data_IF_520462275749
#
_entry.id   IF_520462275749
#
_cell.length_a   1.000
_cell.length_b   1.000
_cell.length_c   1.000
_cell.angle_alpha   90.00
_cell.angle_beta   90.00
_cell.angle_gamma   90.00
#
_symmetry.space_group_name_H-M   'P 1'
#
loop_
_entity.id
_entity.type
_entity.pdbx_description
1 polymer ?
#
# COMPACT_ATOMS: atom_id res chain seq x y z
N UNK A 1 -21.01 1.67 -16.83
CA UNK A 1 -20.29 3.11 -15.83
C UNK A 1 -19.75 3.00 -14.71
N UNK A 2 -20.24 2.40 -13.70
CA UNK A 2 -19.68 1.89 -12.45
C UNK A 2 -18.65 0.99 -12.42
N UNK A 3 -18.95 -0.17 -13.11
CA UNK A 3 -17.77 -1.36 -13.03
C UNK A 3 -16.73 -0.83 -13.65
N UNK A 4 -17.42 -0.40 -14.82
CA UNK A 4 -15.41 0.45 -15.60
C UNK A 4 -14.82 1.27 -14.48
N UNK A 5 -15.33 2.48 -13.70
CA UNK A 5 -14.37 2.88 -12.90
C UNK A 5 -14.06 2.56 -11.96
N UNK A 6 -14.55 1.03 -11.38
CA UNK A 6 -14.22 0.42 -10.07
C UNK A 6 -12.72 -0.50 -10.93
N UNK A 7 -13.00 -0.74 -12.25
CA UNK A 7 -11.60 -1.67 -12.48
C UNK A 7 -10.69 -0.71 -13.01
N UNK A 8 -10.71 0.36 -13.63
CA UNK A 8 -9.53 1.27 -14.09
C UNK A 8 -8.90 1.89 -12.86
N UNK A 9 -9.74 2.38 -11.73
CA UNK A 9 -9.02 2.71 -10.32
C UNK A 9 -8.30 1.61 -9.79
N UNK A 10 -9.00 0.40 -10.11
CA UNK A 10 -8.35 -0.88 -9.52
C UNK A 10 -7.07 -0.93 -9.92
N UNK A 11 -7.11 -1.09 -11.29
CA UNK A 11 -6.15 -0.76 -11.93
C UNK A 11 -4.50 -0.04 -11.83
N UNK A 12 -4.83 1.42 -11.56
CA UNK A 12 -3.95 2.30 -11.15
C UNK A 12 -3.50 2.13 -10.19
N UNK A 13 -4.17 1.80 -9.16
CA UNK A 13 -3.84 0.95 -7.96
C UNK A 13 -2.67 -0.30 -7.94
N UNK A 14 -3.35 -1.13 -8.32
CA UNK A 14 -2.30 -2.15 -9.25
C UNK A 14 -0.79 -2.11 -10.04
N UNK A 15 -1.02 -1.18 -10.77
CA UNK A 15 0.11 0.02 -11.70
C UNK A 15 0.95 0.24 -10.29
N UNK A 16 0.93 0.93 -9.35
CA UNK A 16 1.55 1.75 -9.11
C UNK A 16 2.16 0.68 -7.70
N UNK A 17 1.35 -0.19 -7.09
CA UNK A 17 2.21 -1.49 -6.37
C UNK A 17 2.62 -1.90 -7.06
N UNK A 18 2.57 -2.29 -8.21
CA UNK A 18 3.68 -3.22 -8.97
C UNK A 18 5.03 -3.13 -9.42
N UNK A 19 4.95 -1.51 -9.70
CA UNK A 19 6.28 -0.76 -9.85
C UNK A 19 6.86 -0.41 -8.25
N UNK A 20 6.06 -0.38 -7.87
CA UNK A 20 6.78 -0.01 -5.95
C UNK A 20 7.48 -1.40 -5.41
N UNK A 21 6.73 -2.29 -5.95
CA UNK A 21 7.07 -4.00 -5.38
C UNK A 21 8.40 -4.43 -6.13
N UNK A 22 8.48 -3.44 -7.30
CA UNK A 22 9.40 -4.31 -8.48
C UNK A 22 10.97 -3.08 -8.25
N UNK A 23 10.84 -2.30 -7.80
CA UNK A 23 11.60 -0.88 -7.05
C UNK A 23 12.25 -1.56 -6.01
N UNK A 24 11.06 -2.20 -4.91
CA UNK A 24 11.79 -3.35 -3.96
C UNK A 24 12.64 -3.80 -3.70
N UNK A 25 11.99 -4.83 -4.85
CA UNK A 25 13.17 -6.21 -5.12
C UNK A 25 14.23 -5.69 -5.68
N UNK A 26 14.48 -4.54 -6.25
CA UNK A 26 16.06 -3.95 -6.54
C UNK A 26 17.21 -3.89 -5.25
N UNK A 27 16.43 -4.14 -4.12
CA UNK A 27 16.69 -3.58 -3.22
C UNK A 27 18.16 -4.93 -2.61
N UNK A 28 18.09 -5.71 -3.04
CA UNK A 28 19.12 -7.17 -4.09
C UNK A 28 20.49 -6.77 -3.83
N UNK A 29 20.44 -5.37 -5.11
CA UNK A 29 21.37 -4.98 -5.29
C UNK A 29 22.15 -4.06 -4.63
N UNK A 30 21.28 -3.06 -4.41
CA UNK A 30 21.92 -1.80 -3.49
C UNK A 30 20.84 -0.97 -3.06
N UNK A 31 21.37 0.03 -2.27
CA UNK A 31 20.32 0.99 -1.68
C UNK A 31 20.34 2.31 -2.77
N UNK A 32 21.36 2.80 -3.45
CA UNK A 32 21.73 3.54 -4.78
C UNK A 32 20.89 2.69 -6.11
N UNK A 33 20.87 1.57 -6.30
CA UNK A 33 20.05 1.14 -7.41
C UNK A 33 18.29 1.31 -6.98
N UNK A 34 18.32 1.54 -5.65
CA UNK A 34 17.00 1.15 -5.16
C UNK A 34 16.06 2.85 -5.41
N UNK A 35 17.15 3.94 -5.57
CA UNK A 35 17.42 5.23 -4.96
C UNK A 35 17.26 5.54 -6.76
N UNK A 36 17.59 5.34 -7.43
CA UNK A 36 18.04 5.22 -9.15
C UNK A 36 16.41 5.02 -9.72
N UNK A 37 15.92 3.85 -9.43
CA UNK A 37 14.80 3.14 -10.10
C UNK A 37 13.61 4.06 -9.74
N UNK A 38 14.02 4.59 -7.88
CA UNK A 38 12.57 5.56 -7.66
C UNK A 38 12.27 6.63 -8.78
N UNK A 39 12.92 7.06 -9.05
CA UNK A 39 12.76 8.11 -10.36
C UNK A 39 11.57 7.83 -11.18
N UNK A 40 11.87 6.65 -11.58
CA UNK A 40 10.78 6.13 -12.81
C UNK A 40 9.43 5.48 -12.24
N UNK A 41 9.66 4.37 -10.79
CA UNK A 41 8.87 3.95 -10.38
C UNK A 41 8.01 4.71 -9.28
N UNK A 42 8.21 5.77 -8.89
CA UNK A 42 7.98 6.55 -7.39
C UNK A 42 7.52 8.37 -8.19
N UNK A 43 8.84 8.55 -8.31
CA UNK A 43 8.37 10.22 -8.72
C UNK A 43 7.55 10.82 -9.59
N UNK A 44 7.08 9.80 -9.99
CA UNK A 44 5.93 10.42 -11.44
C UNK A 44 4.34 10.55 -10.43
N UNK A 45 4.63 9.82 -9.38
CA UNK A 45 3.14 9.39 -8.52
C UNK A 45 3.37 11.13 -7.73
N UNK A 46 4.79 11.34 -7.49
CA UNK A 46 4.77 12.83 -6.23
C UNK A 46 4.48 13.95 -6.97
N UNK A 47 4.39 13.94 -8.30
CA UNK A 47 3.70 14.77 -9.09
C UNK A 47 2.55 15.62 -8.70
N UNK A 48 1.91 16.99 -9.70
CA UNK A 48 -0.05 17.12 -9.73
C UNK A 48 -0.52 16.06 -9.95
N UNK A 49 -0.05 15.80 -11.35
CA UNK A 49 -1.06 15.63 -12.37
C UNK A 49 -1.14 13.62 -11.36
N UNK A 50 0.17 13.15 -11.14
CA UNK A 50 0.71 11.75 -10.39
C UNK A 50 -0.14 11.65 -9.27
N UNK A 51 -0.37 12.84 -8.61
CA UNK A 51 -0.61 13.05 -6.86
C UNK A 51 -2.63 12.78 -7.08
N UNK A 52 -2.60 12.99 -8.34
CA UNK A 52 -4.29 13.51 -8.58
C UNK A 52 -5.24 12.36 -9.02
N UNK A 53 -4.18 11.40 -10.03
CA UNK A 53 -4.73 10.00 -10.67
C UNK A 53 -4.70 9.04 -9.76
N UNK A 54 -3.57 9.08 -8.71
CA UNK A 54 -3.62 7.77 -7.98
C UNK A 54 -4.37 8.21 -6.83
N UNK A 55 -4.50 9.72 -6.00
CA UNK A 55 -4.91 9.72 -4.86
C UNK A 55 -6.73 9.95 -5.21
N UNK A 56 -7.05 10.13 -6.72
CA UNK A 56 -8.24 9.92 -7.12
C UNK A 56 -8.73 8.39 -7.18
N UNK A 57 -8.15 7.87 -7.96
CA UNK A 57 -8.28 6.79 -8.13
C UNK A 57 -8.21 5.63 -6.85
N UNK A 58 -7.52 5.68 -5.35
CA UNK A 58 -7.80 5.38 -4.15
C UNK A 58 -9.08 5.60 -3.76
N UNK A 59 -9.61 7.10 -3.39
CA UNK A 59 -10.57 7.70 -3.16
C UNK A 59 -12.12 7.13 -3.66
N UNK A 60 -11.63 7.12 -5.32
CA UNK A 60 -12.44 6.36 -5.98
C UNK A 60 -13.25 4.71 -5.64
N UNK A 61 -11.78 4.26 -5.59
CA UNK A 61 -11.80 2.29 -5.31
C UNK A 61 -12.60 2.40 -4.26
N UNK A 62 -12.59 3.08 -3.12
CA UNK A 62 -12.89 2.93 -2.24
C UNK A 62 -14.26 3.36 -1.66
N UNK A 63 -14.31 4.23 -2.25
CA UNK A 63 -15.85 4.92 -2.52
C UNK A 63 -17.01 3.62 -3.06
N UNK A 64 -16.25 2.94 -3.71
CA UNK A 64 -17.13 2.07 -4.66
C UNK A 64 -17.06 0.90 -3.96
N UNK A 65 -16.18 0.44 -3.09
CA UNK A 65 -16.30 -0.71 -1.92
C UNK A 65 -17.48 -0.50 -1.18
N UNK A 66 -17.87 0.84 -0.28
CA UNK A 66 -18.41 1.40 0.70
C UNK A 66 -19.93 1.13 -0.01
N UNK A 67 -19.93 1.45 -1.20
CA UNK A 67 -20.81 1.76 -1.89
C UNK A 67 -21.66 0.25 -2.23
N UNK A 68 -20.63 -0.87 -2.53
CA UNK A 68 -20.92 -2.04 -2.38
C UNK A 68 -21.42 -2.59 -1.37
N UNK A 69 -20.86 -2.93 -0.19
CA UNK A 69 -21.08 -2.86 0.85
C UNK A 69 -22.73 -2.42 1.41
N UNK A 70 -22.76 -1.06 1.27
CA UNK A 70 -24.10 -0.37 1.37
C UNK A 70 -25.03 -0.97 0.78
N UNK A 71 -25.12 -1.42 -0.61
CA UNK A 71 -26.02 -2.05 -0.86
C UNK A 71 -26.45 -3.20 -1.13
N UNK A 72 -25.46 -3.71 -0.49
CA UNK A 72 -25.75 -5.39 -0.52
C UNK A 72 -26.56 -6.20 0.91
N UNK A 73 -27.24 -6.66 0.33
CA UNK A 73 -29.03 -7.45 0.76
C UNK A 73 -28.71 -8.11 2.21
N UNK A 74 -27.48 -9.20 2.00
CA UNK A 74 -26.96 -10.27 3.06
C UNK A 74 -25.16 -10.42 2.50
N UNK A 75 -24.51 -10.48 3.43
CA UNK A 75 -23.01 -11.12 4.03
C UNK A 75 -22.54 -12.72 3.56
N UNK A 76 -23.69 -13.39 3.16
CA UNK A 76 -23.52 -14.47 2.26
C UNK A 76 -22.69 -14.81 1.23
N UNK A 77 -21.37 -14.23 1.29
CA UNK A 77 -20.49 -14.08 0.40
C UNK A 77 -19.71 -15.59 0.06
N UNK A 78 -19.00 -15.66 -0.89
CA UNK A 78 -18.33 -16.80 -1.31
C UNK A 78 -17.17 -16.86 -1.09
N UNK A 79 -16.25 -17.67 -0.53
CA UNK A 79 -14.95 -17.33 0.38
C UNK A 79 -13.72 -16.41 0.03
N UNK A 80 -13.83 -16.17 -1.82
CA UNK A 80 -13.13 -15.51 -2.28
C UNK A 80 -13.36 -13.98 -2.42
N UNK A 81 -14.88 -13.67 -2.48
CA UNK A 81 -15.41 -12.43 -2.45
C UNK A 81 -15.40 -12.00 -0.87
N UNK A 82 -15.49 -12.87 0.55
CA UNK A 82 -15.39 -12.33 1.45
C UNK A 82 -13.88 -12.19 1.55
N UNK A 83 -12.55 -12.84 1.44
CA UNK A 83 -11.18 -12.92 1.50
C UNK A 83 -10.92 -11.00 0.73
N UNK A 84 -11.55 -10.67 -0.63
CA UNK A 84 -11.20 -9.71 -1.12
C UNK A 84 -11.86 -8.80 -0.54
N UNK A 85 -13.07 -8.39 0.07
CA UNK A 85 -14.08 -7.69 0.99
C UNK A 85 -12.83 -7.37 1.93
N UNK A 86 -12.94 -8.16 3.23
CA UNK A 86 -11.57 -8.21 4.29
C UNK A 86 -10.57 -7.87 4.33
N UNK A 87 -10.06 -8.27 2.96
CA UNK A 87 -8.25 -7.60 2.75
C UNK A 87 -8.84 -6.36 2.50
N UNK A 88 -9.96 -5.51 1.39
CA UNK A 88 -10.13 -4.38 0.83
C UNK A 88 -10.12 -3.13 1.98
N UNK A 89 -11.23 -3.75 3.23
CA UNK A 89 -11.21 -2.80 4.14
C UNK A 89 -10.08 -3.07 5.64
N UNK A 90 -9.15 -4.06 5.21
CA UNK A 90 -8.33 -4.36 6.59
C UNK A 90 -6.97 -3.05 5.93
N UNK A 91 -7.32 -3.22 4.91
CA UNK A 91 -5.89 -2.70 4.42
C UNK A 91 -5.50 -1.10 4.59
N UNK A 92 -6.42 -0.39 4.83
CA UNK A 92 -6.38 0.77 5.14
C UNK A 92 -5.84 0.74 6.52
N UNK A 93 -6.26 0.43 7.37
CA UNK A 93 -5.99 0.07 8.66
C UNK A 93 -4.61 -0.19 9.01
N UNK A 94 -3.74 -1.04 7.97
CA UNK A 94 -2.53 -1.62 7.99
C UNK A 94 -1.49 -0.68 7.57
N UNK A 95 -2.28 0.44 5.93
CA UNK A 95 -1.01 0.71 5.23
C UNK A 95 -1.17 2.26 5.79
N UNK A 96 -1.89 2.94 6.41
CA UNK A 96 -2.34 4.21 6.13
C UNK A 96 -0.93 5.08 6.91
N UNK A 97 -0.67 4.45 8.07
CA UNK A 97 0.67 4.57 8.70
C UNK A 97 1.57 5.11 7.39
N UNK A 98 2.01 3.85 6.52
CA UNK A 98 2.89 3.55 5.69
C UNK A 98 2.59 4.92 5.02
N UNK A 99 1.47 5.12 3.76
CA UNK A 99 1.02 5.95 3.23
C UNK A 99 1.36 7.45 3.60
N UNK A 100 0.97 7.60 4.43
CA UNK A 100 1.11 8.75 5.10
C UNK A 100 1.94 9.39 5.66
N UNK A 101 3.19 8.65 6.18
CA UNK A 101 4.24 9.27 6.95
C UNK A 101 5.40 9.39 5.31
N UNK A 102 4.83 8.60 4.55
CA UNK A 102 5.93 8.72 3.06
C UNK A 102 5.48 9.71 2.31
N UNK A 103 4.12 10.19 2.36
CA UNK A 103 3.48 11.38 1.36
C UNK A 103 3.34 12.81 2.60
N UNK A 104 2.86 12.19 3.53
CA UNK A 104 2.11 13.64 4.42
C UNK A 104 3.45 14.41 5.11
N UNK A 105 4.68 13.77 5.42
CA UNK A 105 5.86 14.22 5.82
C UNK A 105 6.78 14.74 4.55
N UNK A 106 6.70 14.44 3.39
CA UNK A 106 7.04 14.83 2.01
C UNK A 106 6.33 16.56 1.90
N UNK A 107 5.43 16.44 1.63
CA UNK A 107 4.42 17.57 1.22
C UNK A 107 4.17 18.14 2.48
N UNK A 108 4.02 17.98 3.67
CA UNK A 108 3.82 19.05 5.04
C UNK A 108 5.00 19.67 5.76
N UNK A 109 5.69 18.65 5.46
CA UNK A 109 6.95 18.67 6.41
C UNK A 109 8.32 18.47 5.50
N UNK A 110 8.23 19.01 4.51
CA UNK A 110 9.70 19.02 3.27
C UNK A 110 10.84 18.17 3.60
N UNK A 111 10.04 16.67 4.36
CA UNK A 111 11.39 15.65 4.46
C UNK A 111 11.38 14.85 3.29
N UNK A 112 12.68 14.90 3.24
CA UNK A 112 13.62 14.35 1.54
C UNK A 112 13.56 12.70 2.32
N UNK A 113 12.02 12.08 1.51
CA UNK A 113 12.41 10.61 1.44
C UNK A 113 12.87 9.80 0.17
N UNK A 114 14.11 8.76 0.96
CA UNK A 114 14.57 8.16 0.59
C UNK A 114 14.88 6.74 1.08
N UNK A 115 15.51 5.80 0.44
CA UNK A 115 15.04 4.45 0.94
C UNK A 115 16.46 3.90 2.48
N UNK A 116 16.92 5.38 2.41
CA UNK A 116 17.88 5.23 3.89
C UNK A 116 17.04 5.15 4.86
N UNK A 117 16.81 6.55 4.28
CA UNK A 117 15.60 7.02 6.15
C UNK A 117 14.18 5.80 5.81
N UNK A 118 13.63 5.56 4.75
CA UNK A 118 12.56 4.46 4.67
C UNK A 118 13.10 3.03 5.60
N UNK A 119 14.05 2.55 5.28
CA UNK A 119 14.82 0.91 5.80
C UNK A 119 15.13 1.62 7.39
N UNK A 120 15.59 2.94 7.80
CA UNK A 120 15.96 3.13 9.32
C UNK A 120 15.18 3.31 10.44
N UNK A 121 13.46 3.84 9.42
CA UNK A 121 11.97 4.21 10.22
C UNK A 121 11.76 2.61 10.59
N UNK A 122 12.03 1.97 9.46
CA UNK A 122 11.19 0.60 9.70
C UNK A 122 11.95 -0.94 10.31
N UNK A 123 13.67 -0.62 10.12
CA UNK A 123 13.86 -1.27 10.89
C UNK A 123 14.99 -1.12 12.12
N UNK A 124 14.82 0.09 12.29
CA UNK A 124 15.76 0.61 13.30
C UNK A 124 14.80 1.47 14.76
N UNK A 125 14.33 2.70 13.85
CA UNK A 125 12.75 3.17 15.11
C UNK A 125 11.86 3.03 15.04
N UNK A 126 11.07 1.66 14.66
CA UNK A 126 10.01 1.68 14.42
C UNK A 126 9.78 0.04 14.25
N UNK A 127 10.81 -0.51 14.58
CA UNK A 127 11.06 -1.97 14.68
C UNK A 127 9.49 -3.16 14.62
N UNK A 128 8.54 -2.05 15.18
CA UNK A 128 7.40 -2.76 15.25
C UNK A 128 6.86 -3.20 13.96
N UNK A 129 6.90 -2.04 13.38
CA UNK A 129 6.58 -1.76 12.02
C UNK A 129 7.35 -2.80 10.62
N UNK A 130 8.39 -3.32 11.31
CA UNK A 130 8.82 -4.26 10.06
C UNK A 130 8.14 -5.19 9.68
N UNK A 131 7.48 -6.17 10.31
CA UNK A 131 6.43 -7.11 10.10
C UNK A 131 5.11 -6.80 9.54
N UNK A 132 4.83 -5.68 10.43
CA UNK A 132 3.45 -4.84 9.94
C UNK A 132 3.60 -4.56 8.36
N UNK A 133 4.47 -3.99 7.43
CA UNK A 133 4.61 -3.71 6.47
C UNK A 133 4.68 -4.84 5.84
N UNK A 134 5.98 -5.82 5.96
CA UNK A 134 5.49 -7.23 5.11
C UNK A 134 4.44 -8.06 4.71
N UNK A 135 3.40 -8.40 6.04
CA UNK A 135 2.16 -7.99 6.61
C UNK A 135 1.10 -7.77 5.00
N UNK A 136 1.77 -6.53 5.60
CA UNK A 136 0.97 -4.73 4.72
C UNK A 136 0.69 -5.51 2.96
N UNK A 137 2.44 -5.64 2.61
CA UNK A 137 2.24 -5.97 1.47
C UNK A 137 1.96 -7.38 0.60
N UNK A 138 1.65 -8.10 1.61
CA UNK A 138 1.29 -9.79 1.39
C UNK A 138 -0.29 -9.11 1.06
N UNK A 139 -0.92 -8.29 2.18
CA UNK A 139 -2.08 -8.15 2.15
C UNK A 139 -2.92 -7.12 0.53
N UNK A 140 -1.99 -6.02 0.17
CA UNK A 140 -2.05 -5.56 -0.49
C UNK A 140 -1.59 -6.23 -1.73
N UNK A 141 -0.82 -6.78 -2.05
CA UNK A 141 -0.66 -7.75 -3.65
C UNK A 141 -1.94 -8.87 -3.60
N UNK A 142 -2.06 -9.58 -2.74
CA UNK A 142 -2.99 -10.75 -2.54
C UNK A 142 -4.77 -9.98 -3.16
N UNK A 143 -5.09 -8.78 -2.20
CA UNK A 143 -6.08 -8.26 -2.89
C UNK A 143 -5.83 -7.79 -4.16
N UNK A 144 -5.29 -7.18 -4.79
CA UNK A 144 -4.81 -6.84 -6.22
C UNK A 144 -4.75 -7.81 -7.26
N UNK A 145 -4.23 -9.26 -6.49
CA UNK A 145 -4.15 -10.49 -7.77
C UNK A 145 -5.99 -11.15 -7.57
N UNK A 146 -6.09 -11.15 -6.70
CA UNK A 146 -7.78 -11.43 -7.08
C UNK A 146 -8.81 -10.90 -7.49
N UNK A 147 -8.55 -9.18 -7.65
CA UNK A 147 -8.99 -8.48 -8.45
C UNK A 147 -9.26 -8.64 -9.49
N UNK A 148 -7.75 -8.51 -10.03
CA UNK A 148 -7.13 -8.75 -11.29
C UNK A 148 -7.50 -10.20 -12.18
N UNK A 149 -7.30 -10.90 -11.56
CA UNK A 149 -8.33 -12.50 -11.93
C UNK A 149 -9.22 -12.53 -12.20
N UNK A 150 -10.15 -12.08 -11.28
CA UNK A 150 -11.47 -12.30 -11.14
C UNK A 150 -12.08 -11.39 -12.45
N UNK A 151 -11.25 -10.11 -12.80
CA UNK A 151 -11.94 -9.29 -14.20
C UNK A 151 -11.39 -9.79 -15.37
N UNK A 152 -9.67 -10.85 -14.96
CA UNK A 152 -8.93 -11.12 -16.64
C UNK A 152 -9.96 -12.65 -16.79
N UNK A 153 -10.55 -13.41 -15.55
CA UNK A 153 -10.76 -14.86 -15.98
C UNK A 153 -12.36 -14.73 -17.39
N UNK A 154 -12.81 -13.36 -17.54
CA UNK A 154 -13.82 -13.33 -18.40
C UNK A 154 -13.18 -13.35 -19.63
N UNK A 155 -12.22 -12.86 -19.99
CA UNK A 155 -11.57 -13.08 -20.95
C UNK A 155 -10.81 -14.10 -21.64
N UNK A 156 -11.17 -14.69 -23.14
CA UNK A 156 -10.63 -15.69 -23.67
C UNK A 156 -9.18 -16.21 -23.72
N UNK A 157 -8.20 -15.30 -23.89
CA UNK A 157 -6.71 -15.12 -24.03
C UNK A 157 -6.18 -15.23 -22.66
N UNK A 158 -7.28 -14.86 -21.44
CA UNK A 158 -6.58 -15.13 -20.20
C UNK A 158 -6.04 -16.72 -19.58
N UNK A 159 -6.89 -17.62 -20.14
CA UNK A 159 -6.16 -19.59 -19.83
C UNK A 159 -5.09 -19.27 -20.76
N UNK A 160 -4.71 -18.92 -21.45
CA UNK A 160 -3.57 -19.24 -21.97
C UNK A 160 -2.44 -18.59 -21.59
N UNK A 161 -2.29 -17.36 -20.59
CA UNK A 161 -1.54 -16.70 -19.97
C UNK A 161 -1.61 -17.16 -18.22
N UNK A 162 -2.80 -17.47 -18.06
CA UNK A 162 -2.54 -18.24 -16.39
C UNK A 162 -1.79 -18.49 -15.47
N UNK A 163 -1.10 -18.92 -16.27
CA UNK A 163 0.38 -19.51 -15.55
C UNK A 163 1.40 -18.72 -15.04
N UNK A 164 1.51 -17.61 -16.76
CA UNK A 164 2.56 -16.47 -16.36
C UNK A 164 2.15 -15.74 -15.28
N UNK A 165 0.86 -15.52 -15.14
CA UNK A 165 0.05 -14.72 -14.16
C UNK A 165 0.54 -15.06 -12.80
N UNK A 166 0.58 -16.43 -13.06
CA UNK A 166 -0.01 -16.90 -11.16
C UNK A 166 1.89 -16.89 -10.85
N UNK A 167 2.84 -17.41 -11.72
CA UNK A 167 4.29 -17.18 -11.69
C UNK A 167 4.35 -15.85 -11.54
N UNK A 168 4.50 -14.67 -11.66
CA UNK A 168 4.52 -13.51 -11.26
C UNK A 168 3.91 -13.15 -10.21
N UNK A 169 2.32 -13.50 -9.98
CA UNK A 169 2.14 -13.22 -8.71
C UNK A 169 2.35 -14.02 -7.61
N UNK A 170 3.33 -14.84 -7.70
CA UNK A 170 4.00 -15.51 -6.65
C UNK A 170 5.69 -14.97 -6.68
N UNK A 171 6.37 -14.95 -7.60
CA UNK A 171 7.79 -14.38 -7.65
C UNK A 171 7.90 -12.74 -7.44
N UNK A 172 6.99 -11.84 -7.94
CA UNK A 172 7.37 -10.81 -7.46
C UNK A 172 7.43 -10.47 -5.53
N UNK A 173 6.23 -10.74 -4.94
CA UNK A 173 5.96 -10.42 -3.34
C UNK A 173 7.35 -11.34 -2.58
N UNK A 174 7.43 -12.60 -3.56
CA UNK A 174 8.88 -13.52 -2.69
C UNK A 174 10.15 -12.74 -2.71
N UNK A 175 10.82 -12.33 -4.07
CA UNK A 175 11.56 -11.40 -4.46
C UNK A 175 11.82 -10.13 -3.72
N UNK A 176 10.82 -9.52 -3.42
CA UNK A 176 10.63 -8.06 -2.88
C UNK A 176 10.37 -8.50 -0.94
N UNK A 177 9.84 -9.37 -0.71
CA UNK A 177 9.81 -10.05 1.06
C UNK A 177 11.56 -9.87 0.84
N UNK A 178 12.38 -10.69 0.26
CA UNK A 178 13.47 -11.02 0.24
C UNK A 178 14.61 -10.00 0.32
N UNK A 179 13.79 -9.07 -0.93
CA UNK A 179 14.96 -7.19 -0.77
C UNK A 179 14.61 -7.05 0.58
N UNK A 180 13.47 -7.02 1.22
CA UNK A 180 13.28 -5.93 2.11
C UNK A 180 13.72 -6.27 3.28
N UNK A 181 14.01 -7.74 4.00
CA UNK A 181 14.51 -8.02 5.17
C UNK A 181 15.73 -8.29 4.61
N UNK A 182 16.22 -8.54 3.26
CA UNK A 182 18.10 -8.29 3.23
C UNK A 182 18.42 -6.79 2.97
N UNK A 183 17.51 -6.00 2.90
CA UNK A 183 18.40 -4.84 2.98
C UNK A 183 17.94 -4.27 4.32
N UNK A 184 17.01 -4.11 5.13
CA UNK A 184 16.28 -3.74 6.74
C UNK A 184 17.78 -4.34 7.40
N UNK A 185 18.65 -5.80 7.35
CA UNK A 185 19.35 -6.08 8.06
C UNK A 185 20.91 -5.61 7.80
N UNK A 186 21.05 -4.85 6.53
CA UNK A 186 22.23 -4.41 6.04
C UNK A 186 22.21 -2.99 6.39
N UNK A 187 20.85 -2.51 6.76
CA UNK A 187 20.90 -0.81 7.77
C UNK A 187 21.14 -1.56 8.83
N UNK A 188 20.32 -2.02 9.97
CA UNK A 188 20.61 -2.62 10.81
C UNK A 188 22.11 -2.48 11.51
N UNK A 189 22.67 -3.07 10.33
CA UNK A 189 24.36 -3.59 10.59
C UNK A 189 24.92 -1.66 10.63
N UNK A 190 24.91 -0.92 9.47
CA UNK A 190 25.13 0.51 8.82
C UNK A 190 24.53 1.28 10.53
N UNK A 191 23.63 1.05 10.98
CA UNK A 191 22.52 2.07 11.95
C UNK A 191 23.75 1.91 13.14
N UNK A 192 24.83 1.11 13.88
CA UNK A 192 25.32 1.06 14.39
C UNK A 192 26.47 2.12 14.10
N UNK A 193 26.62 2.82 13.35
CA UNK A 193 27.46 3.46 13.17
C UNK A 193 26.52 4.95 12.91
N UNK A 194 26.57 6.21 14.13
CA UNK A 194 25.53 6.68 14.79
C UNK A 194 25.80 7.88 13.68
N UNK A 195 27.25 8.11 13.23
CA UNK A 195 27.29 9.44 12.41
C UNK A 195 26.96 9.17 10.90
N UNK A 196 26.69 7.81 10.45
CA UNK A 196 26.05 7.09 9.04
C UNK A 196 24.35 7.75 9.44
N UNK A 197 24.21 7.38 10.72
CA UNK A 197 22.43 7.87 11.20
C UNK A 197 21.96 8.95 11.30
N UNK A 198 23.29 9.64 11.90
CA UNK A 198 22.91 11.44 11.47
C UNK A 198 22.71 12.03 10.53
N UNK A 199 23.37 11.54 9.42
CA UNK A 199 23.72 11.69 8.00
C UNK A 199 22.60 11.46 7.24
N UNK A 200 21.79 10.77 7.70
CA UNK A 200 20.78 10.16 6.59
C UNK A 200 19.48 11.39 7.25
N UNK A 201 19.41 11.09 8.70
CA UNK A 201 18.43 12.06 9.46
C UNK A 201 18.73 13.42 8.98
N UNK A 202 19.90 13.84 8.73
CA UNK A 202 20.02 15.53 8.58
C UNK A 202 19.42 15.58 6.80
N UNK A 203 20.51 14.74 5.89
CA UNK A 203 20.18 15.00 4.85
C UNK A 203 18.20 14.91 4.17
N UNK A 204 18.03 13.76 4.82
CA UNK A 204 16.38 13.78 4.70
C UNK A 204 15.98 14.96 5.32
N UNK A 205 16.04 15.82 6.18
CA UNK A 205 15.53 16.88 7.05
C UNK A 205 14.45 16.51 7.98
N UNK A 206 15.17 15.16 8.46
CA UNK A 206 13.55 14.63 9.40
C UNK A 206 13.98 14.59 10.77
N UNK A 207 12.42 14.97 11.61
CA UNK A 207 12.87 14.88 12.93
C UNK A 207 11.87 14.13 13.44
N UNK A 208 12.49 13.67 14.50
CA UNK A 208 11.57 12.48 15.49
C UNK A 208 9.92 12.78 15.72
N UNK A 209 9.96 14.15 15.88
CA UNK A 209 8.52 15.12 16.59
C UNK A 209 7.35 14.66 15.22
N UNK A 210 8.33 14.35 13.75
CA UNK A 210 6.96 14.37 12.80
C UNK A 210 6.28 12.96 12.93
N UNK A 211 7.06 11.89 13.72
CA UNK A 211 6.60 10.69 13.67
C UNK A 211 5.21 10.60 14.69
N UNK A 212 5.28 11.38 15.62
CA UNK A 212 4.03 11.53 16.75
C UNK A 212 2.93 11.99 16.13
N UNK A 213 3.59 13.15 15.12
CA UNK A 213 2.37 13.84 14.47
C UNK A 213 1.47 13.16 13.23
N UNK A 214 2.42 12.16 12.34
CA UNK A 214 2.13 10.72 11.80
C UNK A 214 0.89 10.00 12.15
N UNK A 215 1.43 9.35 13.78
CA UNK A 215 0.72 8.58 14.54
C UNK A 215 -0.35 9.13 15.34
N UNK A 216 0.06 10.54 15.79
CA UNK A 216 -1.74 10.95 15.93
C UNK A 216 -2.81 11.17 14.63
N UNK A 217 -2.07 11.59 13.44
CA UNK A 217 -3.02 11.13 12.25
C UNK A 217 -3.27 9.91 12.17
N UNK A 218 -2.89 8.82 11.93
CA UNK A 218 -3.45 7.28 11.59
C UNK A 218 -4.03 7.14 12.90
N UNK A 219 -3.91 7.03 13.99
CA UNK A 219 -4.57 7.04 15.13
C UNK A 219 -6.47 7.36 14.75
N UNK A 220 -6.66 8.64 14.56
CA UNK A 220 -8.41 9.78 14.08
C UNK A 220 -8.27 8.75 12.63
N UNK A 221 -7.96 8.57 11.70
CA UNK A 221 -8.14 7.76 10.66
C UNK A 221 -8.67 6.40 10.92
N UNK A 222 -7.91 5.57 11.47
CA UNK A 222 -8.24 4.70 11.69
C UNK A 222 -9.60 4.07 13.09
N UNK A 223 -9.82 5.17 13.39
CA UNK A 223 -10.94 5.54 14.10
C UNK A 223 -12.43 5.84 13.67
N UNK A 224 -12.14 6.87 12.64
CA UNK A 224 -12.79 7.12 11.49
C UNK A 224 -13.26 5.84 10.69
N UNK A 225 -12.49 5.52 10.41
CA UNK A 225 -12.53 4.53 9.43
C UNK A 225 -13.30 3.28 9.77
N UNK A 226 -12.88 2.73 11.30
CA UNK A 226 -13.75 1.87 11.73
C UNK A 226 -15.69 1.87 11.67
N UNK A 227 -15.26 3.51 12.29
CA UNK A 227 -16.62 3.62 12.32
C UNK A 227 -17.42 4.26 11.34
N UNK A 228 -16.89 4.33 9.93
CA UNK A 228 -17.38 4.55 8.95
C UNK A 228 -17.82 3.06 8.43
N UNK A 229 -17.06 1.60 8.12
CA UNK A 229 -17.43 0.52 7.96
C UNK A 229 -18.92 0.66 8.78
N UNK A 230 -18.68 0.44 10.37
CA UNK A 230 -19.98 0.28 11.24
C UNK A 230 -21.36 0.87 10.28
N UNK A 231 -21.22 2.07 10.68
CA UNK A 231 -22.07 3.13 10.09
C UNK A 231 -22.96 3.02 9.22
N UNK A 232 -21.61 2.52 7.91
CA UNK A 232 -22.23 1.83 6.37
C UNK A 232 -23.23 0.42 6.47
N UNK A 233 -22.64 -0.61 7.39
CA UNK A 233 -23.68 -1.59 7.47
C UNK A 233 -24.73 -1.67 8.53
N UNK A 234 -24.36 -0.36 9.00
CA UNK A 234 -25.82 -0.02 10.16
C UNK A 234 -26.94 0.42 9.44
N UNK A 235 -26.40 1.29 8.69
CA UNK A 235 -27.37 2.09 8.10
C UNK A 235 -27.84 0.84 6.43
N UNK A 236 -27.00 -0.08 6.04
CA UNK A 236 -27.52 -0.22 5.05
C UNK A 236 -28.56 -1.51 5.09
N UNK A 237 -28.13 -1.95 6.54
CA UNK A 237 -29.27 -2.69 6.89
C UNK A 237 -30.71 -2.42 7.37
N UNK A 238 -30.77 -1.48 7.86
CA UNK A 238 -31.84 -0.46 8.35
C UNK A 238 -32.87 -0.09 6.73
N UNK A 239 -31.79 0.72 6.25
CA UNK A 239 -32.63 0.65 4.58
C UNK A 239 -33.19 -0.51 3.90
N UNK A 240 -32.94 -1.64 4.63
CA UNK A 240 -33.64 -2.77 3.75
C UNK A 240 -35.10 -3.19 4.53
N UNK A 241 -34.99 -2.74 6.04
CA UNK A 241 -35.90 -3.23 7.10
C UNK A 241 -37.29 -1.80 6.71
N UNK A 242 -37.63 -2.45 6.08
CA UNK A 242 -39.46 -2.07 5.61
C UNK A 242 -39.71 -2.95 4.46
#
# INVERSE_FOLDING_TARGET
>A
MIHQIRIYSGLILLLFVTLHLSNLSLGLFSIETMNAARVVTIEPWRTLPGTVILGGALLVHAALAFWSLFRRHNLRLKAWEATQMILGFLMPLIMFSHVFAARGMLELKDVKFDYALEFLALFVFLPEFTFLQALGLLVVWTHGCIGFHTWLRLKSWYATFQTYFFAFSLLLPAVALSAYFSMGLRIMELAKEQEWVKSVVVNARYKAEYTDWAFGVTYWFSGSWIALIALVLIAGRSAMGF
#
